data_IF_917771431549
#
_entry.id   IF_917771431549
#
_cell.length_a   1.000
_cell.length_b   1.000
_cell.length_c   1.000
_cell.angle_alpha   90.00
_cell.angle_beta   90.00
_cell.angle_gamma   90.00
#
_symmetry.space_group_name_H-M   'P 1'
#
loop_
_entity.id
_entity.type
_entity.pdbx_description
1 polymer ?
#
# COMPACT_ATOMS: atom_id res chain seq x y z
N UNK A 1 -4.66 7.31 -0.11
CA UNK A 1 -5.35 6.07 0.07
C UNK A 1 -6.08 6.24 0.80
N UNK A 2 -7.39 5.23 0.58
CA UNK A 2 -8.64 5.55 1.66
C UNK A 2 -8.26 3.99 2.52
N UNK A 3 -9.67 4.11 3.58
CA UNK A 3 -9.73 2.95 4.49
C UNK A 3 -10.05 1.43 2.88
N UNK A 4 -10.48 1.56 1.73
CA UNK A 4 -10.48 0.72 1.07
C UNK A 4 -9.70 0.21 0.52
N UNK A 5 -8.43 0.91 0.33
CA UNK A 5 -7.08 0.15 -0.42
C UNK A 5 -6.40 -1.54 0.34
N UNK A 6 -6.53 -2.36 0.02
CA UNK A 6 -5.67 -3.46 0.57
C UNK A 6 -4.39 -3.45 0.94
N UNK A 7 -4.40 -3.69 1.75
CA UNK A 7 -2.39 -3.31 2.02
C UNK A 7 -1.91 -4.84 1.87
N UNK A 8 -0.40 -5.05 1.51
CA UNK A 8 0.13 -5.71 1.55
C UNK A 8 1.02 -6.10 2.27
N UNK A 9 0.35 -6.80 3.06
CA UNK A 9 0.84 -7.37 4.08
C UNK A 9 2.37 -7.62 4.66
N UNK A 10 3.10 -8.42 3.44
CA UNK A 10 4.41 -8.35 3.60
C UNK A 10 4.72 -7.16 3.77
N UNK A 11 5.18 -5.84 2.68
CA UNK A 11 5.75 -5.03 2.75
C UNK A 11 5.60 -3.78 3.99
N UNK A 12 4.48 -4.27 4.67
CA UNK A 12 4.32 -3.82 6.05
C UNK A 12 4.73 -4.19 7.05
N UNK A 13 5.05 -5.45 7.54
CA UNK A 13 5.71 -6.79 8.16
C UNK A 13 7.81 -5.69 7.70
N UNK A 14 7.61 -5.72 6.91
CA UNK A 14 9.04 -5.30 6.37
C UNK A 14 9.23 -3.75 6.65
N UNK A 15 8.41 -2.62 6.95
CA UNK A 15 8.33 -1.81 7.17
C UNK A 15 8.43 -1.56 9.04
N UNK A 16 7.51 -2.33 9.37
CA UNK A 16 7.63 -2.71 11.06
C UNK A 16 8.65 -3.27 11.78
N UNK A 17 9.61 -3.75 10.79
CA UNK A 17 10.92 -4.34 10.58
C UNK A 17 11.91 -3.65 10.80
N UNK A 18 12.17 -2.56 10.41
CA UNK A 18 12.29 -1.38 9.78
C UNK A 18 11.99 -1.01 11.20
N UNK A 19 11.11 -0.43 11.83
CA UNK A 19 10.85 0.29 12.89
C UNK A 19 11.38 0.01 14.08
N UNK A 20 10.79 -1.58 14.29
CA UNK A 20 11.44 -2.37 15.53
C UNK A 20 13.13 -2.42 15.60
N UNK A 21 13.65 -2.23 14.34
CA UNK A 21 14.91 -2.54 14.40
C UNK A 21 15.79 -0.73 14.66
N UNK A 22 15.45 0.05 14.55
CA UNK A 22 15.68 1.37 15.19
C UNK A 22 16.63 0.84 16.97
N UNK A 23 17.70 1.01 16.75
CA UNK A 23 18.59 0.30 17.98
C UNK A 23 18.87 2.07 18.14
N UNK A 24 18.61 2.71 19.28
CA UNK A 24 19.16 3.53 20.01
C UNK A 24 19.83 2.73 21.29
N UNK A 25 20.79 1.85 20.98
CA UNK A 25 21.91 1.58 22.16
C UNK A 25 23.22 2.65 21.34
N UNK A 26 23.14 2.93 20.09
CA UNK A 26 24.32 3.63 19.79
C UNK A 26 24.77 5.45 20.02
N UNK A 27 24.66 5.42 21.60
CA UNK A 27 24.38 6.91 21.82
C UNK A 27 25.84 7.08 21.76
N UNK A 28 25.73 8.35 20.81
CA UNK A 28 27.26 9.11 20.81
C UNK A 28 27.49 10.39 21.52
N UNK A 29 28.85 10.77 21.71
CA UNK A 29 29.30 11.89 22.16
C UNK A 29 29.30 13.04 21.65
N UNK A 30 27.88 14.14 20.91
CA UNK A 30 28.63 14.81 20.18
C UNK A 30 28.42 16.50 20.44
N UNK A 31 29.62 16.50 21.56
CA UNK A 31 29.50 17.80 22.31
C UNK A 31 29.90 18.63 20.99
N UNK A 32 30.70 18.40 20.14
CA UNK A 32 31.64 19.13 19.63
C UNK A 32 31.02 18.73 17.93
N UNK A 33 30.29 18.28 17.39
CA UNK A 33 29.58 17.80 16.02
C UNK A 33 28.83 18.66 15.90
N UNK A 34 28.66 19.51 14.83
CA UNK A 34 27.18 19.69 14.37
C UNK A 34 26.37 18.37 13.59
N UNK A 35 25.64 18.16 14.56
CA UNK A 35 24.56 16.72 14.36
C UNK A 35 22.87 17.51 13.58
N UNK A 36 23.20 19.40 13.20
CA UNK A 36 21.78 19.37 12.64
C UNK A 36 20.70 19.10 13.16
N UNK A 37 20.76 18.67 14.56
CA UNK A 37 19.61 18.13 14.89
C UNK A 37 18.84 19.72 15.67
N UNK A 38 19.53 20.45 15.95
CA UNK A 38 18.67 21.68 16.83
C UNK A 38 17.40 22.44 15.44
N UNK A 39 17.78 22.38 14.42
CA UNK A 39 17.01 23.20 13.43
C UNK A 39 16.54 22.14 12.48
N UNK A 40 16.25 20.84 12.49
CA UNK A 40 15.75 20.13 11.92
C UNK A 40 14.92 19.87 11.53
N UNK A 41 14.07 19.55 10.14
CA UNK A 41 12.60 19.70 9.94
C UNK A 41 12.82 18.13 9.00
N UNK A 42 13.32 17.29 9.46
CA UNK A 42 13.26 16.36 9.10
C UNK A 42 13.40 15.18 10.22
N UNK A 43 11.68 14.46 10.36
CA UNK A 43 11.38 13.85 11.26
C UNK A 43 10.68 12.67 10.85
N UNK A 44 10.04 11.54 11.82
CA UNK A 44 9.13 10.62 11.86
C UNK A 44 8.28 10.98 12.94
N UNK A 45 6.63 10.39 12.97
CA UNK A 45 6.30 10.04 13.77
C UNK A 45 6.22 8.52 14.34
N UNK A 46 5.90 8.45 15.67
CA UNK A 46 5.45 7.05 15.73
C UNK A 46 3.95 6.43 17.05
N UNK A 47 3.09 6.73 16.44
CA UNK A 47 2.29 6.14 17.18
C UNK A 47 1.90 4.75 17.47
N UNK A 48 1.60 4.45 18.62
CA UNK A 48 2.10 3.16 19.02
C UNK A 48 0.95 2.92 20.79
N UNK A 49 0.71 1.37 20.52
CA UNK A 49 -0.01 1.11 21.97
C UNK A 49 1.11 0.33 22.59
N UNK A 50 1.49 0.70 23.42
CA UNK A 50 2.55 0.08 24.51
C UNK A 50 1.52 -0.84 25.47
N UNK A 51 2.15 -2.02 25.21
CA UNK A 51 1.73 -2.99 26.23
C UNK A 51 2.51 -3.55 27.35
N UNK A 52 2.29 -3.25 28.33
CA UNK A 52 2.66 -3.22 29.40
C UNK A 52 2.80 -5.24 30.04
N UNK A 53 3.25 -6.01 29.50
CA UNK A 53 3.32 -7.81 29.91
C UNK A 53 3.94 -7.74 31.42
N UNK A 54 2.73 -7.07 32.51
CA UNK A 54 2.94 -7.63 33.86
C UNK A 54 2.56 -9.16 34.01
N UNK A 55 4.02 -10.21 34.57
CA UNK A 55 4.12 -10.99 34.42
C UNK A 55 3.35 -11.99 36.17
N UNK A 56 2.19 -11.14 36.30
CA UNK A 56 0.67 -11.15 36.94
C UNK A 56 -0.06 -11.87 36.54
N UNK A 57 -0.80 -11.85 35.15
CA UNK A 57 -2.07 -12.31 35.01
C UNK A 57 -3.16 -11.35 35.30
N UNK A 58 -2.76 -10.19 35.16
CA UNK A 58 -3.58 -8.96 35.46
C UNK A 58 -3.77 -8.38 33.94
N UNK A 59 -5.14 -8.31 33.36
CA UNK A 59 -5.24 -7.56 32.12
C UNK A 59 -4.35 -6.22 31.65
N UNK A 60 -3.53 -6.42 30.98
CA UNK A 60 -2.37 -5.30 30.67
C UNK A 60 -3.29 -3.98 29.98
N UNK A 61 -2.75 -3.26 30.35
CA UNK A 61 -3.58 -1.79 30.33
C UNK A 61 -2.89 -0.93 29.24
N UNK A 62 -3.25 -1.31 27.96
CA UNK A 62 -2.81 -0.78 26.90
C UNK A 62 -2.52 0.90 26.79
N UNK A 63 -1.47 1.40 26.79
CA UNK A 63 -1.36 2.61 26.62
C UNK A 63 -0.77 3.45 25.62
N UNK A 64 -1.35 4.43 25.29
CA UNK A 64 -0.67 5.13 23.61
C UNK A 64 0.11 5.84 24.23
N UNK A 65 1.06 5.81 23.15
CA UNK A 65 2.52 6.38 23.17
C UNK A 65 2.62 6.72 21.68
N UNK A 66 3.26 7.85 21.96
CA UNK A 66 3.95 8.70 20.63
C UNK A 66 5.27 9.02 21.06
N UNK A 67 6.13 8.81 20.18
CA UNK A 67 7.37 9.13 20.00
C UNK A 67 7.67 9.65 18.57
N UNK A 68 8.49 11.05 19.02
CA UNK A 68 8.81 11.66 17.59
C UNK A 68 10.13 11.74 17.79
N UNK A 69 10.91 10.93 16.78
CA UNK A 69 12.56 11.03 16.15
C UNK A 69 13.18 11.74 15.74
N UNK A 70 13.83 13.35 15.88
CA UNK A 70 14.28 13.73 14.51
C UNK A 70 15.23 13.25 14.12
N UNK A 71 15.84 13.37 13.15
CA UNK A 71 16.77 13.00 12.02
C UNK A 71 17.75 14.25 11.38
N UNK A 72 19.12 14.27 11.94
CA UNK A 72 20.12 15.66 11.70
C UNK A 72 20.57 15.48 10.48
N UNK A 73 22.23 15.74 10.48
CA UNK A 73 23.18 15.42 9.60
C UNK A 73 23.28 14.10 9.59
N UNK A 74 24.33 13.80 8.67
CA UNK A 74 25.11 12.46 8.59
C UNK A 74 26.78 12.38 9.39
N UNK A 75 26.86 11.39 9.52
CA UNK A 75 28.63 11.27 9.92
C UNK A 75 29.12 10.69 8.63
N UNK A 76 30.28 10.77 9.05
CA UNK A 76 31.86 10.30 8.05
C UNK A 76 30.91 8.74 7.29
N UNK A 77 30.54 7.78 7.87
CA UNK A 77 29.75 6.62 6.98
C UNK A 77 28.66 7.09 6.26
N UNK A 78 27.71 8.48 7.00
CA UNK A 78 26.22 8.25 6.35
C UNK A 78 25.16 8.20 7.23
N UNK A 79 25.65 7.59 8.53
CA UNK A 79 24.50 7.36 9.11
C UNK A 79 24.44 8.67 9.85
N UNK A 80 22.98 8.33 10.09
CA UNK A 80 22.46 9.84 10.70
C UNK A 80 22.41 9.99 12.05
N UNK A 81 22.60 11.05 12.30
CA UNK A 81 22.64 11.51 13.73
C UNK A 81 21.13 11.93 14.15
N UNK A 82 20.64 11.09 14.76
CA UNK A 82 18.98 11.21 15.63
C UNK A 82 18.87 12.18 17.21
N UNK A 83 18.07 12.24 17.65
CA UNK A 83 17.35 12.20 18.97
C UNK A 83 15.90 12.16 18.75
N UNK A 84 15.24 11.57 20.12
CA UNK A 84 14.24 11.74 20.82
C UNK A 84 13.16 13.13 20.78
N UNK A 85 12.65 13.56 20.50
CA UNK A 85 11.90 14.95 21.08
C UNK A 85 11.86 14.78 22.58
N UNK A 86 11.77 15.67 22.87
CA UNK A 86 11.89 15.97 24.70
C UNK A 86 13.26 15.38 25.07
N UNK A 87 14.02 14.67 24.46
CA UNK A 87 15.04 14.09 24.93
C UNK A 87 16.47 14.33 23.85
N UNK A 88 16.62 15.53 24.27
CA UNK A 88 17.36 15.93 22.81
C UNK A 88 18.77 16.26 23.08
N UNK A 89 19.11 15.83 24.20
CA UNK A 89 20.23 15.95 25.14
C UNK A 89 21.17 14.22 24.70
N UNK A 90 20.29 13.41 24.08
CA UNK A 90 20.99 12.13 23.75
C UNK A 90 20.62 11.92 22.43
N UNK A 91 21.82 11.62 22.14
CA UNK A 91 22.52 11.70 20.47
C UNK A 91 22.74 10.34 20.31
N UNK A 92 22.11 9.53 19.01
CA UNK A 92 21.82 8.33 18.23
C UNK A 92 22.78 8.58 16.77
N UNK A 93 23.18 7.50 16.49
CA UNK A 93 23.46 7.39 15.09
C UNK A 93 22.49 6.37 15.23
N UNK A 94 21.72 6.54 13.48
CA UNK A 94 20.57 5.75 12.85
C UNK A 94 21.40 4.97 11.64
N UNK A 95 21.57 4.10 11.20
CA UNK A 95 21.91 3.66 10.28
C UNK A 95 20.89 4.36 8.70
N UNK A 96 22.12 4.81 7.75
CA UNK A 96 21.36 5.32 6.75
C UNK A 96 20.00 4.33 6.27
N UNK A 97 20.60 2.93 5.72
CA UNK A 97 19.33 2.22 5.25
C UNK A 97 18.56 2.29 5.54
N UNK A 98 18.34 2.11 7.39
CA UNK A 98 17.01 2.22 7.71
C UNK A 98 16.37 3.60 7.97
N UNK A 99 17.27 4.83 7.97
CA UNK A 99 16.53 6.02 7.80
C UNK A 99 15.99 6.07 6.49
N UNK A 100 16.06 6.41 5.67
CA UNK A 100 16.20 6.52 4.19
C UNK A 100 14.53 5.15 3.92
N UNK A 101 14.76 4.18 4.10
CA UNK A 101 14.13 3.32 3.98
C UNK A 101 12.50 3.85 4.50
N UNK A 102 12.58 4.35 5.79
CA UNK A 102 11.16 5.09 5.92
C UNK A 102 10.91 6.43 5.30
N UNK A 103 12.22 7.19 4.79
CA UNK A 103 12.08 8.31 4.44
C UNK A 103 11.33 8.38 3.07
N UNK A 104 11.78 7.44 2.57
CA UNK A 104 10.96 7.01 0.60
C UNK A 104 10.06 6.26 0.93
N UNK A 105 9.42 6.02 1.83
CA UNK A 105 8.31 5.42 2.19
C UNK A 105 7.14 5.73 1.71
N UNK A 106 6.96 5.64 0.50
CA UNK A 106 5.43 5.77 -0.36
C UNK A 106 4.15 4.71 0.11
N UNK A 107 3.25 5.48 0.22
CA UNK A 107 1.85 4.58 1.01
C UNK A 107 1.72 3.74 -0.34
N UNK A 108 1.84 4.23 -1.83
CA UNK A 108 1.56 2.98 -2.83
C UNK A 108 2.64 1.74 -2.39
N UNK A 109 3.69 1.96 -1.88
CA UNK A 109 4.42 0.41 -1.48
C UNK A 109 3.96 0.00 -0.74
N UNK A 110 2.60 0.12 0.03
CA UNK A 110 2.12 -0.50 1.37
C UNK A 110 0.94 -1.18 0.70
N UNK A 111 0.09 -0.91 -0.17
CA UNK A 111 -0.97 -1.35 -0.78
C UNK A 111 -0.94 -2.57 -1.75
N UNK A 112 -1.44 -3.42 -1.94
CA UNK A 112 -1.61 -4.38 -3.23
C UNK A 112 -1.67 -3.66 -4.28
N UNK A 113 -0.55 -4.26 -5.29
CA UNK A 113 -1.05 -3.32 -6.88
C UNK A 113 -2.19 -4.63 -7.66
N UNK A 114 -3.22 -5.08 -6.98
CA UNK A 114 -4.16 -5.86 -7.62
C UNK A 114 -5.01 -4.45 -7.55
N UNK A 115 -5.82 -4.09 -8.65
CA UNK A 115 -6.91 -3.31 -8.39
C UNK A 115 -8.06 -3.84 -7.94
N UNK A 116 -8.30 -5.52 -8.60
CA UNK A 116 -9.76 -5.64 -7.68
C UNK A 116 -9.15 -7.19 -7.63
N UNK A 117 -9.29 -7.62 -6.51
CA UNK A 117 -9.46 -9.19 -5.84
C UNK A 117 -10.85 -9.80 -5.47
N UNK A 118 -11.08 -10.21 -7.02
CA UNK A 118 -12.75 -10.74 -6.52
C UNK A 118 -12.57 -12.21 -6.79
N UNK A 119 -12.76 -12.74 -5.72
CA UNK A 119 -13.10 -14.45 -5.85
C UNK A 119 -14.16 -14.89 -6.70
N UNK A 120 -14.02 -15.94 -7.83
CA UNK A 120 -14.90 -16.52 -8.12
C UNK A 120 -16.02 -16.84 -7.97
N UNK A 121 -15.68 -17.65 -6.49
CA UNK A 121 -17.02 -18.29 -6.10
C UNK A 121 -18.24 -17.40 -6.00
N UNK A 122 -17.25 -15.88 -5.22
CA UNK A 122 -18.32 -15.22 -5.42
C UNK A 122 -18.93 -14.18 -6.76
N UNK A 123 -18.87 -14.86 -7.94
CA UNK A 123 -19.24 -14.70 -8.93
C UNK A 123 -20.10 -14.54 -9.65
N UNK A 124 -21.38 -13.88 -9.83
CA UNK A 124 -22.67 -14.24 -11.32
C UNK A 124 -21.77 -13.68 -12.34
N UNK A 125 -21.44 -12.92 -12.60
CA UNK A 125 -21.17 -12.79 -14.51
C UNK A 125 -19.57 -11.34 -14.23
N UNK A 126 -18.99 -11.28 -14.97
CA UNK A 126 -18.24 -9.79 -15.39
C UNK A 126 -18.64 -9.34 -16.94
N UNK A 127 -18.60 -7.89 -16.77
CA UNK A 127 -18.94 -7.24 -17.79
C UNK A 127 -17.54 -6.35 -18.52
N UNK A 128 -17.15 -6.74 -19.68
CA UNK A 128 -16.04 -6.20 -20.00
C UNK A 128 -16.29 -5.44 -21.27
N UNK A 129 -16.59 -4.03 -21.12
CA UNK A 129 -16.56 -2.94 -22.35
C UNK A 129 -15.20 -2.37 -22.59
N UNK A 130 -15.31 -2.51 -24.09
CA UNK A 130 -14.37 -2.00 -24.73
C UNK A 130 -14.98 -1.13 -25.95
N UNK A 131 -14.57 0.18 -25.95
CA UNK A 131 -15.23 1.43 -26.52
C UNK A 131 -17.22 1.08 -26.30
N UNK A 132 -17.59 0.68 -27.57
CA UNK A 132 -18.97 0.78 -27.43
C UNK A 132 -19.63 -0.46 -27.70
N UNK A 133 -18.63 -1.33 -27.37
CA UNK A 133 -19.16 -3.09 -26.73
C UNK A 133 -18.92 -2.89 -25.74
N UNK A 134 -19.90 -4.12 -25.53
CA UNK A 134 -20.05 -5.13 -24.21
C UNK A 134 -20.06 -6.66 -24.29
N UNK A 135 -19.27 -6.75 -23.34
CA UNK A 135 -18.86 -8.34 -23.67
C UNK A 135 -19.28 -9.24 -22.29
N UNK A 136 -20.12 -9.82 -21.74
CA UNK A 136 -20.47 -10.55 -20.68
C UNK A 136 -19.92 -11.95 -20.78
N UNK A 137 -19.34 -12.49 -19.68
CA UNK A 137 -18.91 -13.31 -18.80
C UNK A 137 -19.81 -14.01 -17.92
N UNK A 138 -20.17 -15.15 -17.49
CA UNK A 138 -21.70 -15.70 -16.95
C UNK A 138 -21.17 -16.75 -16.76
N UNK A 139 -21.02 -16.98 -15.22
CA UNK A 139 -21.72 -19.08 -14.73
C UNK A 139 -23.14 -18.92 -14.68
N UNK A 140 -23.79 -19.97 -15.21
CA UNK A 140 -25.22 -20.10 -15.43
C UNK A 140 -25.27 -21.42 -15.10
N UNK A 141 -25.84 -22.03 -14.08
CA UNK A 141 -25.43 -23.27 -13.32
C UNK A 141 -23.78 -23.83 -13.44
N UNK A 142 -23.61 -25.29 -14.38
CA UNK A 142 -22.52 -25.98 -14.79
C UNK A 142 -22.00 -24.79 -15.53
N UNK A 143 -22.82 -24.06 -16.51
CA UNK A 143 -22.46 -24.22 -18.22
C UNK A 143 -21.10 -22.53 -17.46
N UNK A 144 -20.15 -22.48 -18.45
CA UNK A 144 -19.67 -21.04 -18.60
C UNK A 144 -20.38 -20.54 -20.01
N UNK A 145 -20.58 -19.06 -20.31
CA UNK A 145 -20.70 -18.30 -21.00
C UNK A 145 -20.04 -17.33 -21.18
N UNK A 146 -19.88 -16.94 -22.70
CA UNK A 146 -19.43 -15.70 -23.15
C UNK A 146 -20.32 -14.88 -24.30
N UNK A 147 -21.02 -13.97 -23.57
CA UNK A 147 -22.42 -13.65 -24.36
C UNK A 147 -23.39 -14.63 -24.73
N UNK A 148 -23.49 -14.98 -25.54
CA UNK A 148 -24.38 -16.50 -25.65
C UNK A 148 -24.41 -17.67 -26.28
N UNK A 149 -22.76 -17.53 -26.19
CA UNK A 149 -21.74 -19.09 -26.53
C UNK A 149 -21.88 -19.74 -25.29
N UNK A 150 -21.93 -20.97 -24.95
CA UNK A 150 -21.35 -21.86 -23.97
C UNK A 150 -19.64 -21.82 -24.54
N UNK A 151 -18.87 -21.67 -23.40
CA UNK A 151 -17.40 -22.26 -23.74
C UNK A 151 -16.76 -23.08 -22.70
N UNK A 152 -15.58 -23.65 -22.99
CA UNK A 152 -14.92 -24.33 -21.85
C UNK A 152 -14.47 -23.65 -20.62
N UNK A 153 -14.67 -24.38 -19.54
CA UNK A 153 -14.14 -24.09 -18.24
C UNK A 153 -12.71 -23.13 -18.24
N UNK A 154 -11.60 -24.11 -18.86
CA UNK A 154 -10.09 -23.50 -18.85
C UNK A 154 -10.19 -21.79 -19.72
N UNK A 155 -11.06 -21.82 -20.77
CA UNK A 155 -10.81 -20.37 -21.40
C UNK A 155 -11.76 -19.46 -20.70
N UNK A 156 -12.68 -19.86 -20.24
CA UNK A 156 -13.49 -18.75 -18.93
C UNK A 156 -12.40 -18.34 -17.56
N UNK A 157 -11.81 -19.59 -17.00
CA UNK A 157 -10.96 -19.38 -15.95
C UNK A 157 -9.39 -18.59 -16.70
N UNK A 158 -8.51 -18.90 -17.90
CA UNK A 158 -8.14 -18.35 -18.18
C UNK A 158 -7.96 -16.43 -18.73
N UNK A 159 -9.37 -16.04 -19.24
CA UNK A 159 -10.13 -14.45 -19.43
C UNK A 159 -10.32 -14.02 -17.72
N UNK A 160 -10.67 -15.01 -17.12
CA UNK A 160 -11.03 -14.46 -15.87
C UNK A 160 -9.75 -13.93 -14.80
N UNK A 161 -8.50 -14.72 -14.93
CA UNK A 161 -7.46 -14.93 -14.51
C UNK A 161 -6.63 -13.62 -15.32
N UNK A 162 -6.25 -13.80 -16.45
CA UNK A 162 -5.95 -12.21 -17.35
C UNK A 162 -6.54 -10.87 -17.05
N UNK A 163 -7.87 -10.94 -16.29
CA UNK A 163 -8.43 -9.45 -15.22
C UNK A 163 -8.14 -9.03 -14.35
N UNK A 164 -7.98 -10.69 -13.80
CA UNK A 164 -7.67 -10.46 -12.07
C UNK A 164 -5.96 -10.01 -12.61
N UNK A 165 -4.89 -10.54 -13.15
CA UNK A 165 -3.86 -10.30 -13.06
C UNK A 165 -3.14 -8.91 -13.44
N UNK A 166 -3.77 -8.10 -13.97
CA UNK A 166 -3.91 -6.93 -14.13
C UNK A 166 -3.17 -6.08 -12.89
N UNK A 167 -1.88 -5.54 -12.67
CA UNK A 167 -1.63 -4.59 -11.81
C UNK A 167 -1.08 -3.18 -11.59
N UNK A 168 -1.28 -2.37 -10.85
CA UNK A 168 -0.57 -1.21 -10.99
C UNK A 168 1.08 -1.05 -11.06
N UNK A 169 1.30 -0.74 -11.65
CA UNK A 169 2.93 -0.26 -12.23
C UNK A 169 3.41 0.85 -11.18
N UNK A 170 2.96 2.21 -11.41
CA UNK A 170 3.22 3.15 -10.63
C UNK A 170 2.11 3.86 -10.24
N UNK A 171 2.67 4.91 -9.36
CA UNK A 171 1.56 6.10 -8.68
C UNK A 171 1.22 7.37 -9.88
N UNK A 172 0.64 7.40 -10.36
CA UNK A 172 0.48 9.45 -11.34
C UNK A 172 0.34 10.40 -10.42
N UNK A 173 1.32 11.49 -10.83
CA UNK A 173 1.54 12.15 -9.65
C UNK A 173 0.50 13.56 -10.37
N UNK A 174 -0.21 13.56 -11.13
CA UNK A 174 -1.10 14.00 -12.23
C UNK A 174 -2.42 13.65 -12.70
N UNK A 175 -3.12 13.74 -11.69
CA UNK A 175 -4.85 13.36 -12.28
C UNK A 175 -5.03 14.30 -13.75
N UNK A 176 -5.13 14.28 -14.46
CA UNK A 176 -5.97 14.89 -15.57
C UNK A 176 -7.66 14.12 -15.27
N UNK A 177 -8.74 15.43 -15.26
CA UNK A 177 -10.06 15.29 -15.28
C UNK A 177 -10.37 14.09 -16.29
N UNK A 178 -10.79 12.95 -15.34
CA UNK A 178 -11.37 12.05 -15.90
C UNK A 178 -12.28 12.29 -17.23
N UNK A 179 -13.13 13.24 -17.59
CA UNK A 179 -14.01 13.91 -18.17
C UNK A 179 -12.85 14.16 -19.30
N UNK A 180 -11.59 14.12 -19.50
CA UNK A 180 -10.96 14.45 -20.64
C UNK A 180 -10.09 13.53 -20.85
N UNK A 181 -10.29 12.28 -20.28
CA UNK A 181 -9.89 10.63 -20.88
C UNK A 181 -10.22 10.03 -21.83
N UNK A 182 -9.75 9.35 -22.46
CA UNK A 182 -10.61 8.24 -23.29
C UNK A 182 -10.62 7.19 -22.69
N UNK A 183 -11.72 6.67 -22.15
CA UNK A 183 -12.29 5.57 -21.95
C UNK A 183 -11.97 3.88 -22.70
N UNK A 184 -10.88 3.83 -22.32
CA UNK A 184 -10.45 1.99 -23.39
C UNK A 184 -10.91 1.21 -23.00
N UNK A 185 -11.16 0.25 -22.02
CA UNK A 185 -11.75 -0.46 -21.13
C UNK A 185 -12.49 -0.19 -19.72
N UNK A 186 -13.36 -0.62 -19.42
CA UNK A 186 -14.39 -1.01 -18.30
C UNK A 186 -14.68 -2.51 -17.85
N UNK A 187 -14.19 -2.58 -16.81
CA UNK A 187 -14.82 -4.40 -16.41
C UNK A 187 -15.62 -4.04 -14.79
N UNK A 188 -16.59 -4.41 -14.98
CA UNK A 188 -17.45 -4.42 -13.61
C UNK A 188 -18.09 -6.31 -13.46
N UNK A 189 -17.56 -6.22 -12.14
CA UNK A 189 -17.40 -7.63 -11.86
C UNK A 189 -19.36 -7.55 -10.60
N UNK A 190 -20.37 -8.51 -11.34
CA UNK A 190 -21.22 -8.50 -10.49
C UNK A 190 -20.95 -9.90 -9.81
N UNK A 191 -21.23 -9.64 -8.18
CA UNK A 191 -21.18 -10.47 -7.38
C UNK A 191 -22.41 -11.20 -5.99
N UNK A 192 -22.26 -12.02 -6.02
CA UNK A 192 -23.60 -12.50 -4.91
C UNK A 192 -23.44 -12.51 -3.51
N UNK A 193 -23.04 -11.18 -3.06
CA UNK A 193 -22.31 -11.05 -2.11
C UNK A 193 -23.31 -9.72 -1.65
N UNK A 194 -23.53 -9.22 -0.29
CA UNK A 194 -24.10 -8.21 0.37
C UNK A 194 -23.06 -7.10 0.07
N UNK A 195 -22.46 -7.39 0.33
CA UNK A 195 -21.13 -6.37 0.62
C UNK A 195 -20.35 -6.57 -0.81
N UNK A 196 -20.35 -5.38 -1.46
CA UNK A 196 -19.80 -4.63 -2.62
C UNK A 196 -20.51 -6.10 -3.52
N UNK A 197 -21.70 -5.80 -4.10
CA UNK A 197 -22.37 -6.44 -4.91
C UNK A 197 -21.63 -6.63 -6.36
N UNK A 198 -20.80 -5.02 -6.64
CA UNK A 198 -20.95 -4.47 -7.82
C UNK A 198 -19.32 -4.31 -7.65
N UNK A 199 -18.08 -4.63 -8.51
CA UNK A 199 -17.07 -4.01 -8.34
C UNK A 199 -16.23 -3.47 -9.78
N UNK A 200 -16.11 -2.20 -10.18
CA UNK A 200 -16.09 -1.98 -11.40
C UNK A 200 -14.86 -1.14 -11.60
N UNK A 201 -13.66 -1.20 -12.29
CA UNK A 201 -12.95 -1.21 -12.80
C UNK A 201 -12.90 0.16 -13.96
N UNK A 202 -12.47 1.17 -14.37
CA UNK A 202 -11.90 1.70 -15.53
C UNK A 202 -10.71 2.19 -16.11
N UNK A 203 -10.35 2.07 -17.01
CA UNK A 203 -8.98 2.03 -17.63
C UNK A 203 -8.99 3.37 -18.71
N UNK A 204 -8.63 4.26 -18.32
CA UNK A 204 -8.31 5.27 -19.82
C UNK A 204 -7.18 5.38 -20.31
N UNK A 205 -7.22 5.70 -21.39
CA UNK A 205 -5.71 6.15 -22.03
C UNK A 205 -4.91 7.09 -21.53
N UNK A 206 -3.50 7.13 -21.42
CA UNK A 206 -2.78 7.44 -20.68
C UNK A 206 -1.16 8.22 -21.57
N UNK A 207 -0.61 7.20 -21.56
CA UNK A 207 0.18 7.02 -22.88
C UNK A 207 0.73 6.04 -23.38
N UNK A 208 1.45 6.01 -24.49
CA UNK A 208 1.52 4.66 -25.67
C UNK A 208 1.89 3.28 -24.98
N UNK A 209 2.21 2.87 -23.27
CA UNK A 209 2.62 2.18 -22.74
C UNK A 209 1.71 1.92 -22.18
N UNK A 210 1.18 2.77 -21.21
CA UNK A 210 0.13 2.43 -20.37
C UNK A 210 -0.78 3.13 -19.96
N UNK A 211 -2.18 2.52 -19.12
CA UNK A 211 -3.49 2.79 -18.99
C UNK A 211 -3.32 3.85 -17.64
N UNK A 212 -4.24 4.60 -17.27
CA UNK A 212 -4.45 5.07 -15.79
C UNK A 212 -5.64 3.99 -15.52
N UNK A 213 -5.86 3.64 -13.96
CA UNK A 213 -6.87 3.53 -13.54
C UNK A 213 -7.79 4.25 -12.89
N UNK A 214 -8.99 4.15 -12.81
CA UNK A 214 -10.22 4.90 -11.46
C UNK A 214 -11.33 3.66 -11.34
#
# INVERSE_FOLDING_TARGET
>A
YDETATVNTENMYEMFGVLAAFDLSNGVDAANTDTGLDNTKTYFTVDFVNTVNDDTAKETQDADATATILIGNTDENGDYYACVKGYEEAVYLLSKESVNSLLELKPFNLILKIPALVNIDTLDSVDISIGKKTYTMKLDGSDYKFGKKTVKKEKFTELYQALQSIMLDSEVEETKDAADKEEVLTVTFHRNTEEAPEVTLKYFAYDDTYDSLE
#
